data_IF_488466685475
#
_entry.id   IF_488466685475
#
_cell.length_a   1.000
_cell.length_b   1.000
_cell.length_c   1.000
_cell.angle_alpha   90.00
_cell.angle_beta   90.00
_cell.angle_gamma   90.00
#
_symmetry.space_group_name_H-M   'P 1'
#
loop_
_entity.id
_entity.type
_entity.pdbx_description
1 polymer ?
#
# COMPACT_ATOMS: atom_id res chain seq x y z
N UNK A 1 -15.82 -2.22 1.81
CA UNK A 1 -16.59 -1.54 0.35
C UNK A 1 -17.02 -0.29 0.10
N UNK A 2 -18.27 0.13 1.05
CA UNK A 2 -19.18 1.24 0.93
C UNK A 2 -18.18 2.57 1.79
N UNK A 3 -17.39 2.40 2.44
CA UNK A 3 -16.27 3.61 3.27
C UNK A 3 -15.04 3.60 2.46
N UNK A 4 -14.89 2.88 1.40
CA UNK A 4 -14.02 2.62 0.33
C UNK A 4 -14.33 3.26 -0.50
N UNK A 5 -15.47 3.14 -1.51
CA UNK A 5 -16.48 3.83 -2.29
C UNK A 5 -16.42 5.38 -1.57
N UNK A 6 -16.74 5.55 -0.75
CA UNK A 6 -17.05 7.19 0.16
C UNK A 6 -15.63 8.27 0.05
N UNK A 7 -14.61 7.21 0.84
CA UNK A 7 -13.52 7.85 0.82
C UNK A 7 -12.50 7.90 -0.99
N UNK A 8 -12.77 7.21 -1.97
CA UNK A 8 -12.09 7.26 -3.66
C UNK A 8 -13.29 8.42 -4.07
N UNK A 9 -14.11 8.88 -3.93
CA UNK A 9 -15.00 9.70 -4.02
C UNK A 9 -14.59 11.31 -3.61
N UNK A 10 -13.83 11.50 -2.36
CA UNK A 10 -13.89 12.35 -1.72
C UNK A 10 -11.98 12.90 -1.75
N UNK A 11 -11.64 11.87 -2.08
CA UNK A 11 -9.87 12.01 -1.64
C UNK A 11 -8.85 12.03 -2.48
N UNK A 12 -8.42 12.65 -3.08
CA UNK A 12 -7.16 12.64 -4.42
C UNK A 12 -6.02 12.28 -3.71
N UNK A 13 -5.24 11.75 -4.78
CA UNK A 13 -3.64 11.89 -4.58
C UNK A 13 -2.67 13.21 -3.50
N UNK A 14 -3.03 14.30 -4.01
CA UNK A 14 -2.54 15.56 -3.82
C UNK A 14 -3.19 16.08 -2.74
N UNK A 15 -4.60 15.29 -2.47
CA UNK A 15 -4.98 15.94 -0.90
C UNK A 15 -4.18 15.31 -0.05
N UNK A 16 -3.33 14.18 -0.07
CA UNK A 16 -2.37 13.56 1.02
C UNK A 16 -1.36 14.59 1.12
N UNK A 17 -0.55 15.43 -0.12
CA UNK A 17 0.49 16.13 0.22
C UNK A 17 0.16 17.60 1.18
N UNK A 18 -1.63 18.03 1.05
CA UNK A 18 -1.37 19.00 1.46
C UNK A 18 -2.56 18.62 2.62
N UNK A 19 -2.55 17.82 3.61
CA UNK A 19 -3.08 17.28 4.78
C UNK A 19 -1.80 17.53 5.74
N UNK A 20 -2.39 18.15 6.72
CA UNK A 20 -1.58 18.79 8.10
C UNK A 20 -1.83 17.75 9.25
N UNK A 21 -0.39 17.51 9.87
CA UNK A 21 -0.06 16.74 10.90
C UNK A 21 -1.08 17.66 12.21
N UNK A 22 -1.97 17.12 12.97
CA UNK A 22 -2.21 17.52 14.34
C UNK A 22 -1.55 17.05 15.37
N UNK A 23 -1.45 15.53 15.36
CA UNK A 23 -0.22 14.98 16.36
C UNK A 23 -0.74 13.38 16.19
N UNK A 24 -0.08 12.72 17.06
CA UNK A 24 -0.05 11.22 16.95
C UNK A 24 -1.42 11.02 18.10
N UNK A 25 -1.95 10.39 17.75
CA UNK A 25 -3.18 9.73 19.33
C UNK A 25 -2.95 7.97 19.48
N UNK A 26 -3.05 7.67 20.49
CA UNK A 26 -2.93 6.56 21.61
C UNK A 26 -1.52 5.71 20.83
N UNK A 27 -0.46 6.11 20.91
CA UNK A 27 0.76 6.08 19.52
C UNK A 27 0.09 4.70 18.74
N UNK A 28 -1.12 4.98 18.22
CA UNK A 28 -1.33 4.33 16.89
C UNK A 28 -1.82 4.54 15.78
N UNK A 29 -2.39 5.70 15.89
CA UNK A 29 -2.95 6.65 15.12
C UNK A 29 -2.11 8.21 14.97
N UNK A 30 -2.25 8.57 13.39
CA UNK A 30 -2.19 9.49 12.82
C UNK A 30 -3.40 10.56 12.96
N UNK A 31 -3.55 11.89 13.49
CA UNK A 31 -4.51 12.70 13.21
C UNK A 31 -4.07 13.71 12.23
N UNK A 32 -4.54 13.89 11.12
CA UNK A 32 -4.42 14.76 10.18
C UNK A 32 -5.75 15.96 10.05
N UNK A 33 -5.35 17.15 9.35
CA UNK A 33 -6.72 17.84 8.88
C UNK A 33 -6.68 18.32 7.47
N UNK A 34 -7.49 18.11 6.53
CA UNK A 34 -7.52 18.36 5.46
C UNK A 34 -8.30 19.63 5.24
N UNK A 35 -7.74 21.01 4.02
CA UNK A 35 -8.92 21.63 4.02
C UNK A 35 -8.82 21.88 2.70
N UNK A 36 -10.23 21.92 2.34
CA UNK A 36 -10.76 21.94 1.26
C UNK A 36 -12.23 22.55 0.67
N UNK A 37 -11.93 23.59 -0.08
CA UNK A 37 -12.74 24.78 -0.64
C UNK A 37 -12.93 25.32 0.86
N UNK A 38 -13.87 25.77 1.57
CA UNK A 38 -14.17 26.37 2.87
C UNK A 38 -14.19 25.42 3.84
N UNK A 39 -14.62 24.11 4.04
CA UNK A 39 -14.06 23.27 4.53
C UNK A 39 -12.73 22.93 5.32
N UNK A 40 -12.77 21.88 6.73
CA UNK A 40 -12.14 21.00 7.35
C UNK A 40 -11.70 19.94 7.64
N UNK A 41 -11.47 19.04 7.17
CA UNK A 41 -11.99 17.82 7.12
C UNK A 41 -11.05 17.12 8.12
N UNK A 42 -11.16 15.92 9.48
CA UNK A 42 -10.45 15.29 10.35
C UNK A 42 -10.21 13.92 9.80
N UNK A 43 -9.19 13.20 9.94
CA UNK A 43 -8.76 12.32 9.52
C UNK A 43 -7.91 11.37 10.24
N UNK A 44 -8.45 10.19 10.56
CA UNK A 44 -7.36 9.21 11.40
C UNK A 44 -6.65 8.33 10.52
N UNK A 45 -5.58 8.10 10.77
CA UNK A 45 -4.87 7.32 9.64
C UNK A 45 -3.94 6.48 10.77
N UNK A 46 -4.35 4.83 10.44
CA UNK A 46 -3.71 3.40 11.25
C UNK A 46 -2.21 4.10 10.62
N UNK A 47 -1.39 4.07 11.68
CA UNK A 47 0.68 4.25 11.70
C UNK A 47 1.13 3.19 10.79
N UNK A 48 0.64 1.64 11.11
CA UNK A 48 1.10 0.62 11.09
C UNK A 48 0.53 0.11 9.17
N UNK A 49 -1.02 0.28 9.65
CA UNK A 49 -1.39 0.08 8.08
C UNK A 49 -0.62 0.85 6.93
N UNK A 50 -1.02 1.91 7.13
CA UNK A 50 -0.55 3.21 6.08
C UNK A 50 0.83 2.34 5.61
N UNK A 51 1.79 2.71 6.92
CA UNK A 51 3.36 2.36 6.07
C UNK A 51 3.55 0.99 5.69
N UNK A 52 3.03 0.29 5.89
CA UNK A 52 2.61 -1.05 5.55
C UNK A 52 2.40 -1.76 4.09
N UNK A 53 1.33 -0.50 3.91
CA UNK A 53 0.67 -0.43 2.70
C UNK A 53 1.41 -0.01 1.62
N UNK A 54 1.98 1.27 1.62
CA UNK A 54 3.25 1.78 1.20
C UNK A 54 4.63 0.51 1.09
N UNK A 55 5.21 0.56 1.69
CA UNK A 55 6.14 -0.74 1.72
C UNK A 55 5.97 -1.78 1.07
N UNK A 56 4.68 -2.50 1.02
CA UNK A 56 4.02 -3.42 0.12
C UNK A 56 4.02 -3.32 -0.92
N UNK A 57 3.46 -2.09 -2.00
CA UNK A 57 3.65 -1.66 -3.31
C UNK A 57 4.97 -0.78 -3.74
N UNK A 58 6.15 -0.52 -2.71
CA UNK A 58 7.27 -0.31 -3.43
C UNK A 58 8.29 -2.27 -3.52
N UNK A 59 7.82 -2.94 -2.71
CA UNK A 59 8.07 -4.42 -2.68
C UNK A 59 7.68 -4.69 -4.29
N UNK A 60 6.18 -4.77 -4.13
CA UNK A 60 5.68 -5.22 -5.64
C UNK A 60 6.32 -4.72 -6.65
N UNK A 61 7.20 -3.28 -7.20
CA UNK A 61 7.18 -2.39 -8.12
C UNK A 61 9.29 -2.93 -8.09
N UNK A 62 9.53 -2.65 -7.18
CA UNK A 62 10.99 -2.18 -7.11
C UNK A 62 11.92 -3.93 -7.02
N UNK A 63 11.18 -5.11 -6.46
CA UNK A 63 11.65 -6.14 -5.87
C UNK A 63 12.26 -7.09 -7.51
N UNK A 64 13.18 -7.07 -7.61
CA UNK A 64 13.68 -8.73 -8.54
C UNK A 64 13.69 -9.99 -7.64
N UNK A 65 13.14 -10.68 -7.64
CA UNK A 65 13.45 -11.80 -6.91
C UNK A 65 14.77 -13.17 -7.34
N UNK A 66 15.32 -13.38 -6.46
CA UNK A 66 16.49 -13.96 -7.16
C UNK A 66 15.91 -15.84 -7.34
N UNK A 67 16.33 -16.26 -8.15
CA UNK A 67 16.19 -17.25 -9.03
C UNK A 67 17.19 -18.58 -8.70
N UNK A 68 16.61 -19.73 -8.59
CA UNK A 68 17.89 -20.84 -8.84
C UNK A 68 17.72 -21.45 -10.56
N UNK A 69 18.75 -21.58 -10.69
CA UNK A 69 18.71 -22.82 -11.72
C UNK A 69 18.38 -24.11 -12.16
N UNK A 70 17.58 -24.49 -13.11
CA UNK A 70 17.36 -25.91 -12.63
C UNK A 70 17.87 -26.32 -13.34
N UNK A 71 18.48 -27.56 -13.03
CA UNK A 71 19.50 -28.84 -13.21
C UNK A 71 19.57 -29.28 -14.30
N UNK A 72 17.77 -29.21 -15.43
CA UNK A 72 17.61 -29.50 -16.70
C UNK A 72 16.50 -28.57 -17.13
N UNK A 73 16.44 -27.80 -17.80
CA UNK A 73 15.54 -26.98 -18.81
C UNK A 73 13.99 -27.75 -18.61
N UNK A 74 12.82 -27.19 -18.14
CA UNK A 74 11.21 -28.13 -18.08
C UNK A 74 10.63 -27.23 -19.12
N UNK A 75 10.09 -28.56 -19.77
CA UNK A 75 8.78 -27.85 -21.28
C UNK A 75 7.79 -27.56 -20.33
N UNK A 76 7.14 -26.57 -20.82
CA UNK A 76 5.99 -26.09 -20.42
C UNK A 76 4.78 -26.57 -21.14
N UNK A 77 3.85 -26.90 -20.15
CA UNK A 77 2.25 -27.17 -20.96
C UNK A 77 1.10 -26.26 -20.99
N UNK A 78 2.21 -24.72 -22.02
CA UNK A 78 1.43 -23.94 -22.35
C UNK A 78 -0.06 -23.87 -23.62
N UNK A 79 -0.87 -23.45 -23.38
CA UNK A 79 -1.50 -22.76 -24.60
C UNK A 79 -0.88 -22.21 -25.49
N UNK A 80 -1.84 -21.74 -26.76
CA UNK A 80 -0.46 -20.59 -27.66
C UNK A 80 -1.27 -19.39 -27.58
N UNK A 81 -2.05 -19.01 -26.18
CA UNK A 81 -2.42 -18.14 -26.07
C UNK A 81 -1.85 -17.24 -24.93
N UNK A 82 -1.32 -18.57 -23.82
CA UNK A 82 -0.24 -18.50 -22.63
C UNK A 82 0.73 -18.27 -22.91
N UNK A 83 1.60 -19.00 -24.26
CA UNK A 83 2.81 -18.83 -24.76
C UNK A 83 3.34 -17.60 -25.24
N UNK A 84 2.22 -16.63 -26.16
CA UNK A 84 1.72 -15.67 -26.53
C UNK A 84 2.41 -14.42 -25.38
N UNK A 85 1.43 -14.70 -24.05
CA UNK A 85 1.33 -13.71 -23.33
C UNK A 85 3.17 -13.63 -22.62
N UNK A 86 3.61 -14.80 -22.31
CA UNK A 86 4.10 -15.10 -21.47
C UNK A 86 5.71 -14.67 -22.41
N UNK A 87 5.65 -14.63 -23.87
CA UNK A 87 6.63 -14.16 -24.92
C UNK A 87 6.88 -12.31 -24.68
N UNK A 88 5.41 -11.68 -24.77
CA UNK A 88 5.09 -10.07 -24.37
C UNK A 88 5.33 -10.18 -23.27
N UNK A 89 5.82 -10.97 -22.19
CA UNK A 89 5.84 -10.36 -20.99
C UNK A 89 7.05 -10.98 -20.41
N UNK A 90 8.01 -11.55 -21.14
CA UNK A 90 9.85 -11.83 -20.20
C UNK A 90 10.20 -11.22 -18.96
N UNK A 91 10.13 -9.95 -19.31
CA UNK A 91 11.02 -9.22 -18.24
C UNK A 91 10.23 -9.35 -17.12
N UNK A 92 8.79 -9.25 -16.87
CA UNK A 92 8.08 -9.45 -15.79
C UNK A 92 8.58 -10.78 -14.94
N UNK A 93 8.18 -11.79 -15.98
CA UNK A 93 8.63 -13.05 -15.51
C UNK A 93 10.12 -13.18 -15.11
N UNK A 94 10.93 -13.01 -15.74
CA UNK A 94 11.99 -12.75 -15.19
C UNK A 94 12.53 -11.83 -13.64
N UNK A 95 11.44 -10.70 -13.45
CA UNK A 95 11.86 -10.04 -12.45
C UNK A 95 11.09 -10.86 -11.02
N UNK A 96 10.54 -11.28 -11.35
CA UNK A 96 9.68 -12.79 -10.53
C UNK A 96 10.23 -14.25 -10.56
N UNK A 97 11.48 -14.33 -11.06
CA UNK A 97 12.40 -15.33 -10.76
C UNK A 97 12.17 -16.40 -11.74
N UNK A 98 11.49 -16.09 -12.74
CA UNK A 98 11.22 -17.12 -13.67
C UNK A 98 11.70 -16.96 -14.88
N UNK A 99 13.12 -17.51 -15.16
CA UNK A 99 13.90 -17.38 -16.58
C UNK A 99 13.37 -18.47 -17.27
N UNK A 100 12.95 -18.03 -18.97
CA UNK A 100 12.42 -18.61 -20.15
C UNK A 100 13.53 -18.72 -21.30
N UNK A 101 13.68 -19.81 -21.39
CA UNK A 101 13.94 -19.43 -22.82
C UNK A 101 12.89 -20.06 -23.76
N UNK A 102 13.36 -19.09 -25.01
CA UNK A 102 12.29 -18.67 -25.97
C UNK A 102 13.28 -19.57 -27.61
N UNK A 103 12.33 -20.24 -27.75
CA UNK A 103 12.85 -20.92 -29.52
C UNK A 103 11.48 -20.10 -30.34
N UNK A 104 11.74 -19.31 -31.22
CA UNK A 104 10.42 -19.13 -32.09
C UNK A 104 10.20 -19.72 -33.24
N UNK A 105 11.49 -20.71 -33.18
CA UNK A 105 11.22 -21.80 -34.49
C UNK A 105 10.86 -23.22 -34.74
N UNK A 106 10.64 -23.73 -32.58
CA UNK A 106 9.74 -24.25 -32.52
C UNK A 106 8.14 -24.39 -32.72
N UNK A 107 7.53 -25.51 -32.94
CA UNK A 107 6.37 -26.01 -32.60
C UNK A 107 5.49 -25.05 -31.85
N UNK A 108 4.75 -24.17 -32.11
CA UNK A 108 3.47 -23.94 -31.37
C UNK A 108 2.97 -24.42 -30.20
N UNK A 109 2.83 -23.97 -28.62
CA UNK A 109 3.25 -24.22 -27.71
C UNK A 109 3.98 -25.16 -27.19
N UNK A 110 5.45 -25.07 -27.76
CA UNK A 110 6.59 -25.61 -27.65
C UNK A 110 7.86 -24.52 -27.37
N UNK A 111 7.27 -23.24 -27.61
CA UNK A 111 8.61 -22.39 -28.05
C UNK A 111 9.21 -21.98 -26.36
N UNK A 112 8.63 -21.94 -25.09
CA UNK A 112 8.99 -22.00 -24.28
C UNK A 112 9.45 -23.39 -22.99
N UNK A 113 10.99 -23.02 -23.00
CA UNK A 113 11.25 -23.96 -21.76
C UNK A 113 11.79 -22.76 -19.66
N UNK A 114 11.76 -23.55 -19.10
CA UNK A 114 12.10 -23.05 -18.21
C UNK A 114 13.68 -23.22 -17.67
N UNK A 115 13.90 -22.11 -17.54
CA UNK A 115 15.85 -22.68 -16.76
C UNK A 115 15.83 -22.35 -15.52
N UNK A 116 14.82 -21.04 -15.14
CA UNK A 116 15.47 -21.08 -13.81
C UNK A 116 13.99 -20.39 -12.82
N UNK A 117 13.87 -20.62 -11.48
CA UNK A 117 12.77 -20.75 -11.12
C UNK A 117 13.00 -19.96 -9.93
N UNK A 118 11.97 -18.96 -9.28
CA UNK A 118 12.29 -18.50 -8.06
C UNK A 118 12.61 -19.39 -7.02
N UNK A 119 13.54 -18.88 -6.21
CA UNK A 119 13.46 -19.64 -4.60
C UNK A 119 13.70 -18.63 -3.88
N UNK A 120 12.84 -18.99 -2.16
CA UNK A 120 13.27 -18.83 -0.98
C UNK A 120 13.13 -19.57 -0.10
N UNK A 121 13.90 -19.21 1.02
CA UNK A 121 14.28 -20.12 2.14
C UNK A 121 13.35 -21.29 2.56
N UNK A 122 11.91 -20.66 2.73
CA UNK A 122 10.84 -21.05 3.06
C UNK A 122 9.76 -21.82 1.69
N UNK A 123 9.59 -21.15 1.06
CA UNK A 123 8.47 -20.98 -0.03
C UNK A 123 9.21 -21.54 -1.54
N UNK A 124 8.55 -23.05 -1.23
CA UNK A 124 8.64 -24.04 -2.83
C UNK A 124 7.65 -23.29 -3.78
N UNK A 125 8.65 -22.42 -4.69
CA UNK A 125 8.00 -22.75 -5.89
C UNK A 125 8.29 -23.22 -7.24
N UNK A 126 6.81 -23.35 -7.80
CA UNK A 126 6.26 -24.66 -8.92
C UNK A 126 6.29 -23.97 -10.15
N UNK A 127 5.80 -24.63 -11.15
CA UNK A 127 5.06 -24.29 -12.37
C UNK A 127 3.91 -23.65 -12.67
N UNK A 128 2.77 -24.37 -11.45
CA UNK A 128 1.83 -23.89 -10.87
C UNK A 128 1.38 -22.17 -10.74
N UNK A 129 2.75 -21.50 -9.87
CA UNK A 129 2.70 -20.13 -9.66
C UNK A 129 3.36 -19.43 -10.97
N UNK A 130 3.96 -20.02 -12.00
CA UNK A 130 3.92 -19.77 -13.52
C UNK A 130 2.64 -19.39 -14.35
N UNK A 131 2.36 -20.25 -14.11
CA UNK A 131 0.66 -20.33 -15.01
C UNK A 131 -0.18 -19.53 -14.28
N UNK A 132 0.15 -19.27 -12.82
CA UNK A 132 -0.90 -17.92 -12.64
C UNK A 132 -0.12 -16.83 -12.71
N UNK A 133 0.79 -16.66 -13.14
CA UNK A 133 1.72 -15.34 -13.26
C UNK A 133 1.17 -14.88 -15.02
N UNK A 134 1.24 -16.39 -15.53
CA UNK A 134 0.78 -15.78 -16.63
C UNK A 134 -0.65 -15.63 -16.69
N UNK A 135 -1.69 -15.79 -16.43
CA UNK A 135 -3.01 -15.89 -15.78
C UNK A 135 -3.15 -14.48 -15.61
N UNK A 136 -2.72 -14.16 -14.82
CA UNK A 136 -2.61 -12.40 -14.16
C UNK A 136 -2.08 -11.12 -15.50
N UNK A 137 -0.94 -11.83 -16.16
CA UNK A 137 -0.57 -11.08 -17.15
C UNK A 137 -1.68 -11.03 -18.42
N UNK A 138 -2.39 -12.05 -17.97
CA UNK A 138 -3.92 -11.69 -19.86
C UNK A 138 -4.85 -10.85 -19.30
N UNK A 139 -5.26 -10.53 -17.89
CA UNK A 139 -5.97 -9.74 -17.07
C UNK A 139 -5.36 -7.93 -17.21
N UNK A 140 -3.74 -8.05 -17.27
CA UNK A 140 -3.26 -6.79 -16.84
C UNK A 140 -2.00 -6.71 -17.73
N UNK A 141 -1.81 -6.77 -18.98
CA UNK A 141 -0.67 -6.63 -19.50
C UNK A 141 0.19 -5.64 -19.20
N UNK A 142 1.60 -5.41 -19.60
CA UNK A 142 2.45 -4.44 -19.33
C UNK A 142 2.76 -4.19 -17.67
N UNK A 143 2.03 -4.56 -17.05
CA UNK A 143 1.55 -3.83 -15.42
C UNK A 143 2.78 -5.58 -14.87
N UNK A 144 3.27 -4.30 -13.47
CA UNK A 144 4.43 -5.67 -12.82
C UNK A 144 3.37 -6.59 -11.77
N UNK A 145 3.19 -7.51 -12.55
CA UNK A 145 2.31 -8.63 -11.32
C UNK A 145 3.12 -9.63 -10.79
N UNK A 146 2.47 -9.91 -9.77
CA UNK A 146 2.98 -10.96 -8.50
C UNK A 146 1.58 -12.39 -8.29
N UNK A 147 2.46 -13.47 -8.48
CA UNK A 147 1.74 -14.57 -8.18
C UNK A 147 0.87 -14.69 -6.37
N UNK A 148 0.99 -15.30 -5.79
CA UNK A 148 -0.17 -15.18 -4.57
C UNK A 148 0.70 -15.78 -3.33
N UNK A 149 1.82 -16.50 -4.06
CA UNK A 149 3.34 -16.88 -2.70
C UNK A 149 4.11 -15.98 -2.83
N UNK A 150 4.59 -15.45 -3.80
CA UNK A 150 4.84 -13.34 -3.89
C UNK A 150 4.04 -12.46 -2.74
N UNK A 151 3.06 -12.43 -3.59
CA UNK A 151 2.16 -11.50 -2.82
C UNK A 151 2.28 -11.38 -0.83
N UNK A 152 2.16 -12.87 -0.63
CA UNK A 152 1.82 -13.38 0.63
C UNK A 152 3.13 -12.74 1.58
N UNK A 153 4.22 -13.30 0.80
CA UNK A 153 5.95 -13.24 1.40
C UNK A 153 6.29 -11.60 1.09
N UNK A 154 5.65 -10.64 0.33
CA UNK A 154 5.72 -9.34 0.30
C UNK A 154 4.92 -8.73 1.52
N UNK A 155 3.66 -9.34 1.93
CA UNK A 155 2.72 -8.88 2.57
C UNK A 155 3.83 -9.05 4.48
N UNK A 156 4.31 -9.91 4.36
CA UNK A 156 5.12 -10.61 5.42
C UNK A 156 6.04 -9.49 5.74
N UNK A 157 6.86 -9.43 4.40
CA UNK A 157 8.06 -8.32 4.24
C UNK A 157 7.77 -7.15 4.74
N UNK A 158 6.55 -6.92 4.49
CA UNK A 158 6.21 -5.16 4.99
C UNK A 158 5.94 -4.94 6.02
N UNK A 159 4.84 -5.65 6.64
CA UNK A 159 4.28 -5.75 7.85
C UNK A 159 5.70 -5.67 8.62
N UNK A 160 6.79 -6.52 8.98
CA UNK A 160 7.95 -6.54 9.97
C UNK A 160 8.70 -5.35 9.46
N UNK A 161 9.21 -4.66 8.41
CA UNK A 161 9.49 -3.55 8.39
C UNK A 161 8.97 -1.94 8.67
N UNK A 162 7.72 -2.24 8.60
CA UNK A 162 6.54 -0.96 9.07
C UNK A 162 6.71 -0.48 10.26
N UNK A 163 6.45 0.98 10.83
CA UNK A 163 6.36 0.82 12.05
C UNK A 163 5.23 0.45 12.57
N UNK A 164 5.46 0.25 14.11
CA UNK A 164 4.52 -0.55 15.10
C UNK A 164 3.17 0.11 15.83
N UNK A 165 2.05 -0.46 15.90
CA UNK A 165 1.70 -0.14 17.08
C UNK A 165 2.00 0.51 18.58
N UNK A 166 2.12 1.55 19.00
CA UNK A 166 2.73 1.58 20.44
C UNK A 166 4.12 2.24 20.14
N UNK A 167 4.48 2.70 19.03
CA UNK A 167 5.79 3.55 18.46
C UNK A 167 5.47 5.25 18.77
N UNK A 168 6.46 5.75 19.10
CA UNK A 168 6.47 7.62 19.50
C UNK A 168 6.68 8.11 17.90
N UNK A 169 5.68 8.65 17.17
CA UNK A 169 6.14 9.20 16.02
C UNK A 169 7.01 10.11 16.01
N UNK A 170 7.93 11.13 15.68
CA UNK A 170 8.13 12.09 15.23
C UNK A 170 7.03 12.60 14.09
N UNK A 171 6.71 14.06 14.40
CA UNK A 171 5.97 14.77 13.39
C UNK A 171 6.46 14.82 11.76
N UNK A 172 7.74 14.62 11.75
CA UNK A 172 8.65 14.11 10.16
C UNK A 172 8.49 12.68 9.81
N UNK A 173 8.25 11.57 10.72
CA UNK A 173 7.78 10.37 10.46
C UNK A 173 5.96 10.37 10.26
N UNK A 174 5.54 10.82 10.98
CA UNK A 174 4.07 11.36 10.41
C UNK A 174 3.65 11.64 9.19
N UNK A 175 4.50 12.69 9.33
CA UNK A 175 4.29 13.39 7.73
C UNK A 175 5.09 12.68 6.42
N UNK A 176 5.58 11.95 6.63
CA UNK A 176 6.17 11.22 5.54
C UNK A 176 5.55 9.81 5.62
N UNK A 177 4.70 9.53 6.33
CA UNK A 177 3.54 8.08 6.17
C UNK A 177 2.82 8.88 5.78
N UNK A 178 2.09 10.05 6.26
CA UNK A 178 0.87 10.40 5.46
C UNK A 178 1.09 10.92 3.90
N UNK A 179 2.46 11.54 3.20
CA UNK A 179 3.01 11.68 2.02
C UNK A 179 2.83 10.68 1.19
N UNK A 180 3.18 9.67 2.02
CA UNK A 180 3.63 8.30 1.06
C UNK A 180 2.48 7.62 0.51
N UNK A 181 1.23 7.93 1.04
CA UNK A 181 0.12 7.46 0.81
C UNK A 181 -0.57 8.31 -0.24
N UNK A 182 0.13 9.35 -0.69
CA UNK A 182 -0.63 10.01 -2.06
C UNK A 182 0.70 9.82 -2.88
N UNK A 183 1.51 8.46 -3.14
CA UNK A 183 2.12 8.07 -3.85
C UNK A 183 1.53 7.06 -5.12
N UNK A 184 1.55 5.88 -3.80
CA UNK A 184 0.11 5.08 -4.22
C UNK A 184 -0.97 4.90 -4.99
N UNK A 185 -1.19 4.00 -5.31
CA UNK A 185 -2.77 3.95 -6.21
C UNK A 185 -3.60 2.94 -4.77
N UNK A 186 -4.96 3.66 -4.42
CA UNK A 186 -5.67 3.10 -3.68
C UNK A 186 -4.92 2.80 -2.12
N UNK A 187 -4.81 3.92 -1.55
CA UNK A 187 -3.89 3.82 -0.29
C UNK A 187 -4.80 3.15 0.67
N UNK A 188 -6.48 2.63 0.45
CA UNK A 188 -7.13 2.36 1.49
C UNK A 188 -7.02 1.37 2.11
N UNK A 189 -6.42 0.31 1.83
CA UNK A 189 -6.39 -1.13 2.55
C UNK A 189 -4.53 -1.46 2.70
N UNK A 190 -3.78 -1.80 3.89
CA UNK A 190 -2.76 -2.56 4.04
C UNK A 190 -3.18 -4.22 3.29
N UNK A 191 -2.15 -4.68 2.61
CA UNK A 191 -2.19 -6.23 1.90
C UNK A 191 -3.09 -7.06 2.98
N UNK A 192 -3.04 -6.78 4.01
CA UNK A 192 -4.38 -7.84 4.78
C UNK A 192 -5.37 -7.79 4.93
N UNK A 193 -5.75 -6.21 4.55
CA UNK A 193 -7.70 -5.68 4.50
C UNK A 193 -7.89 -5.60 5.58
N UNK A 194 -6.95 -4.55 6.06
CA UNK A 194 -6.69 -3.73 7.16
C UNK A 194 -7.03 -2.28 6.82
N UNK A 195 -7.92 -1.50 7.30
CA UNK A 195 -8.16 -0.08 6.64
C UNK A 195 -6.85 1.19 7.09
N UNK A 196 -6.31 1.81 6.15
CA UNK A 196 -4.90 2.05 6.39
C UNK A 196 -5.68 3.95 6.67
N UNK A 197 -6.80 4.32 6.43
CA UNK A 197 -7.12 5.69 7.10
C UNK A 197 -9.23 5.56 6.91
N UNK A 198 -9.71 6.66 7.87
CA UNK A 198 -10.68 6.73 7.59
C UNK A 198 -11.34 8.64 8.36
N UNK A 199 -11.97 8.68 7.32
CA UNK A 199 -12.93 10.44 7.88
C UNK A 199 -13.03 9.92 8.73
N UNK A 200 -13.23 11.37 10.14
CA UNK A 200 -13.18 11.17 11.07
C UNK A 200 -14.80 11.98 11.59
N UNK A 201 -14.73 13.91 10.79
CA UNK A 201 -15.38 14.37 11.15
C UNK A 201 -14.90 15.84 10.42
N UNK A 202 -16.52 16.40 10.20
CA UNK A 202 -16.16 17.91 9.07
C UNK A 202 -15.77 18.97 9.85
N UNK A 203 -14.94 19.92 10.62
CA UNK A 203 -15.06 21.10 11.37
C UNK A 203 -15.78 21.94 11.36
N UNK A 204 -16.21 21.63 10.12
CA UNK A 204 -16.72 23.26 9.56
C UNK A 204 -18.30 22.95 10.22
N UNK A 205 -18.59 21.73 10.66
CA UNK A 205 -19.76 21.75 11.12
C UNK A 205 -19.93 22.15 13.06
N UNK A 206 -18.95 22.26 13.57
CA UNK A 206 -18.67 22.84 15.06
C UNK A 206 -19.11 24.38 14.90
N UNK A 207 -20.20 24.76 15.36
CA UNK A 207 -20.53 26.29 16.15
C UNK A 207 -19.67 26.47 17.43
N UNK A 208 -18.23 27.30 16.65
CA UNK A 208 -18.10 27.99 17.46
C UNK A 208 -18.51 28.81 18.71
N UNK A 209 -18.93 28.45 19.95
CA UNK A 209 -19.24 28.92 20.85
C UNK A 209 -18.42 30.57 21.48
N UNK A 210 -18.34 32.07 21.38
CA UNK A 210 -17.81 32.68 21.04
C UNK A 210 -16.78 32.51 22.14
N UNK A 211 -15.79 32.73 22.50
CA UNK A 211 -14.70 32.42 23.78
C UNK A 211 -14.88 33.01 24.72
N UNK A 212 -15.04 32.25 25.64
CA UNK A 212 -15.39 32.83 26.94
C UNK A 212 -14.38 34.13 27.47
N UNK A 213 -14.78 35.28 27.47
CA UNK A 213 -13.71 36.19 27.54
C UNK A 213 -13.23 36.02 29.08
N UNK A 214 -12.10 35.80 29.89
CA UNK A 214 -11.67 35.62 31.05
C UNK A 214 -12.15 37.17 31.21
N UNK A 215 -13.46 36.91 32.29
CA UNK A 215 -13.55 38.43 33.35
C UNK A 215 -12.61 38.89 34.04
N UNK A 216 -12.31 39.66 33.51
CA UNK A 216 -11.06 40.29 34.71
C UNK A 216 -11.85 40.42 36.07
N UNK A 217 -11.57 39.55 37.04
CA UNK A 217 -11.69 39.98 38.28
C UNK A 217 -11.18 41.08 38.82
N UNK A 218 -12.04 42.25 38.73
CA UNK A 218 -11.82 43.30 39.51
C UNK A 218 -12.06 43.13 41.00
N UNK A 219 -11.07 43.29 41.58
CA UNK A 219 -10.83 43.68 43.04
C UNK A 219 -11.60 44.86 43.64
N UNK A 220 -12.84 44.88 43.44
CA UNK A 220 -13.25 46.07 44.59
C UNK A 220 -13.87 44.99 46.03
N UNK A 221 -12.81 45.62 46.85
CA UNK A 221 -13.73 45.15 48.29
C UNK A 221 -14.61 46.41 48.41
N UNK A 222 -15.63 45.51 49.52
CA UNK A 222 -15.60 46.39 51.22
C UNK A 222 -17.05 45.03 51.89
N UNK A 223 -16.21 44.96 52.83
CA UNK A 223 -16.56 44.50 53.65
C UNK A 223 -16.85 45.14 54.86
N UNK A 224 -18.19 45.41 54.50
CA UNK A 224 -18.71 46.19 55.63
C UNK A 224 -19.48 45.70 56.77
N UNK A 225 -18.98 45.93 57.83
CA UNK A 225 -19.27 45.04 58.95
C UNK A 225 -20.89 45.63 59.27
N UNK A 226 -21.87 45.23 59.79
CA UNK A 226 -22.87 44.99 61.04
C UNK A 226 -24.08 44.22 60.99
#
# INVERSE_FOLDING_TARGET
>A
EAAEQELNRVIKKDDFAMMEIVGQFNLGFIIAKLYKDEGCDLFIIDQHASDEKYNFEQLQLNTKIDSQRLISPRYLELTAAQELVAIDNIDILKANGFDLEVDLEAQTTKKLKLISQPMSKDIIFGVEDLEELIFLLTERPGEMVRCSKVRKMFASRACRKSVMVGDALSYQQMEKIVRHMGEIDQPWNCPHGRPTMRHLFDLSQIQTYPSYSMRQRTNHGRLDNL
#
